data_IF_341817409043
#
_entry.id   IF_341817409043
#
_cell.length_a   1.000
_cell.length_b   1.000
_cell.length_c   1.000
_cell.angle_alpha   90.00
_cell.angle_beta   90.00
_cell.angle_gamma   90.00
#
_symmetry.space_group_name_H-M   'P 1'
#
loop_
_entity.id
_entity.type
_entity.pdbx_description
1 polymer ?
#
# COMPACT_ATOMS: atom_id res chain seq x y z
N UNK A 1 -12.66 11.89 -22.31
CA UNK A 1 -12.64 11.08 -21.08
C UNK A 1 -11.15 10.82 -20.93
N UNK A 2 -9.83 11.40 -19.96
CA UNK A 2 -8.89 10.86 -19.71
C UNK A 2 -8.31 9.53 -19.22
N UNK A 3 -7.72 9.12 -20.11
CA UNK A 3 -7.31 7.12 -19.85
C UNK A 3 -5.85 7.52 -19.41
N UNK A 4 -5.82 6.66 -18.30
CA UNK A 4 -4.38 6.81 -17.53
C UNK A 4 -3.34 6.16 -16.57
N UNK A 5 -2.24 5.74 -16.15
CA UNK A 5 -2.22 5.11 -15.53
C UNK A 5 -1.76 5.61 -14.05
N UNK A 6 -2.35 5.11 -12.85
CA UNK A 6 -1.76 5.55 -11.41
C UNK A 6 -0.97 4.56 -10.83
N UNK A 7 0.63 5.13 -10.53
CA UNK A 7 1.34 4.54 -10.15
C UNK A 7 1.72 4.34 -8.83
N UNK A 8 1.82 3.77 -7.79
CA UNK A 8 1.67 3.71 -6.81
C UNK A 8 2.89 3.23 -6.12
N UNK A 9 4.20 3.69 -5.46
CA UNK A 9 4.87 3.28 -4.73
C UNK A 9 5.11 3.11 -3.27
N UNK A 10 5.36 2.10 -2.94
CA UNK A 10 5.05 1.18 -1.51
C UNK A 10 6.32 1.30 -1.21
N UNK A 11 6.92 2.51 -0.46
CA UNK A 11 8.49 2.55 -0.08
C UNK A 11 8.12 1.97 1.80
N UNK A 12 8.04 2.27 2.53
CA UNK A 12 8.48 1.60 3.49
C UNK A 12 6.84 2.16 4.50
N UNK A 13 7.39 1.45 6.01
CA UNK A 13 5.96 1.45 7.19
C UNK A 13 7.09 1.92 8.44
N UNK A 14 6.70 3.13 9.22
CA UNK A 14 7.24 3.29 10.48
C UNK A 14 6.19 3.18 11.56
N UNK A 15 6.83 2.67 12.69
CA UNK A 15 5.85 2.91 13.71
C UNK A 15 4.66 1.97 14.25
N UNK A 16 4.52 0.98 13.01
CA UNK A 16 3.45 0.06 12.91
C UNK A 16 3.31 -0.72 14.52
N UNK A 17 2.55 -0.80 14.90
CA UNK A 17 2.06 -1.12 16.31
C UNK A 17 2.45 -2.93 16.22
N UNK A 18 3.95 -3.06 16.81
CA UNK A 18 4.08 -4.79 16.96
C UNK A 18 2.73 -5.52 18.27
N UNK A 19 1.72 -6.37 17.45
CA UNK A 19 1.21 -6.75 18.87
C UNK A 19 2.30 -8.13 19.21
N UNK A 20 3.64 -7.65 19.55
CA UNK A 20 4.16 -8.38 20.83
C UNK A 20 3.85 -7.78 22.15
N UNK A 21 2.55 -8.34 22.48
CA UNK A 21 2.28 -8.98 24.13
C UNK A 21 3.24 -10.03 24.34
N UNK A 22 3.78 -10.15 24.17
CA UNK A 22 5.15 -11.12 24.98
C UNK A 22 4.42 -10.86 26.60
N UNK A 23 3.31 -12.05 27.25
CA UNK A 23 2.90 -11.94 28.38
C UNK A 23 4.44 -12.43 29.43
N UNK A 24 5.35 -11.41 29.67
CA UNK A 24 6.22 -11.95 31.47
C UNK A 24 6.05 -12.74 31.88
N UNK A 25 6.09 -13.89 31.99
CA UNK A 25 6.43 -14.64 32.18
C UNK A 25 5.44 -16.20 31.54
N UNK A 26 5.46 -16.42 30.26
CA UNK A 26 4.43 -17.34 29.62
C UNK A 26 5.68 -18.34 29.62
N UNK A 27 6.14 -19.11 30.48
CA UNK A 27 7.30 -20.79 30.11
C UNK A 27 6.77 -21.40 29.30
N UNK A 28 5.35 -21.93 28.50
CA UNK A 28 5.11 -22.51 27.79
C UNK A 28 5.19 -22.40 26.44
N UNK A 29 5.65 -20.94 26.30
CA UNK A 29 6.38 -20.69 24.61
C UNK A 29 7.74 -21.07 24.94
N UNK A 30 7.81 -22.57 24.41
CA UNK A 30 9.00 -22.98 24.47
C UNK A 30 10.15 -22.45 22.68
N UNK A 31 9.51 -21.20 22.16
CA UNK A 31 10.41 -20.44 21.23
C UNK A 31 10.10 -19.01 22.16
N UNK A 32 11.17 -18.47 22.24
CA UNK A 32 11.16 -17.03 22.56
C UNK A 32 10.29 -16.34 21.67
N UNK A 33 9.82 -14.87 22.07
CA UNK A 33 9.16 -14.19 21.21
C UNK A 33 9.62 -13.68 19.98
N UNK A 34 10.37 -14.16 19.26
CA UNK A 34 10.27 -13.48 17.95
C UNK A 34 9.33 -14.35 16.82
N UNK A 35 8.32 -14.27 16.98
CA UNK A 35 7.26 -14.18 15.86
C UNK A 35 7.17 -12.34 15.01
N UNK A 36 7.93 -12.52 14.10
CA UNK A 36 8.84 -11.59 13.17
C UNK A 36 7.25 -11.39 12.30
N UNK A 37 6.93 -10.22 12.67
CA UNK A 37 5.77 -9.61 12.15
C UNK A 37 5.67 -10.04 10.43
N UNK A 38 4.92 -10.09 9.67
CA UNK A 38 5.73 -10.39 8.32
C UNK A 38 4.18 -9.48 7.71
N UNK A 39 4.16 -7.96 7.92
CA UNK A 39 3.53 -7.49 7.39
C UNK A 39 3.55 -7.22 5.69
N UNK A 40 2.14 -7.24 4.99
CA UNK A 40 2.09 -6.98 3.81
C UNK A 40 0.77 -6.13 3.22
N UNK A 41 0.77 -5.67 2.41
CA UNK A 41 -0.10 -4.23 2.27
C UNK A 41 -1.11 -4.97 1.15
N UNK A 42 -2.74 -5.21 1.02
CA UNK A 42 -3.72 -4.64 0.04
C UNK A 42 -3.76 -3.20 -0.30
N UNK A 43 -3.40 -2.88 -1.45
CA UNK A 43 -3.97 -1.43 -2.00
C UNK A 43 -5.11 -1.81 -3.02
N UNK A 44 -5.78 -1.11 -2.66
CA UNK A 44 -7.38 -1.12 -3.34
C UNK A 44 -7.59 0.15 -3.99
N UNK A 45 -8.06 0.09 -5.33
CA UNK A 45 -8.30 1.20 -5.92
C UNK A 45 -9.39 1.18 -6.76
N UNK A 46 -10.58 1.79 -6.45
CA UNK A 46 -12.10 1.20 -7.51
C UNK A 46 -12.12 -0.38 -7.52
N UNK A 47 -12.24 -1.12 -8.33
CA UNK A 47 -12.28 -2.52 -8.80
C UNK A 47 -11.37 -3.16 -8.86
N UNK A 48 -10.30 -2.52 -8.57
CA UNK A 48 -8.79 -3.49 -8.80
C UNK A 48 -7.90 -3.12 -7.54
N UNK A 49 -7.50 -4.76 -7.58
CA UNK A 49 -6.72 -4.82 -5.74
C UNK A 49 -5.22 -5.62 -6.27
N UNK A 50 -4.46 -5.23 -5.52
CA UNK A 50 -2.82 -5.47 -6.21
C UNK A 50 -2.41 -5.61 -4.02
N UNK A 51 -1.52 -6.72 -4.26
CA UNK A 51 -1.29 -7.39 -3.29
C UNK A 51 0.36 -6.69 -3.08
N UNK A 52 1.07 -6.05 -2.12
CA UNK A 52 2.65 -6.30 -2.08
C UNK A 52 3.30 -7.90 -1.58
N UNK A 53 4.33 -7.68 -2.06
CA UNK A 53 5.04 -8.63 -0.67
C UNK A 53 5.27 -8.36 0.70
N UNK A 54 6.07 -9.65 1.31
CA UNK A 54 6.03 -9.13 2.88
C UNK A 54 6.96 -8.12 3.00
N UNK A 55 7.04 -7.43 3.80
CA UNK A 55 7.98 -6.45 4.34
C UNK A 55 9.37 -7.20 4.51
N UNK A 56 9.94 -6.23 4.23
CA UNK A 56 11.72 -6.43 4.22
C UNK A 56 11.61 -5.40 5.73
N UNK A 57 12.84 -6.05 6.50
CA UNK A 57 13.81 -4.96 7.87
C UNK A 57 13.88 -5.34 8.69
N UNK A 58 14.87 -4.62 9.59
CA UNK A 58 15.01 -5.14 11.11
C UNK A 58 14.51 -4.24 11.59
N UNK A 59 13.84 -4.61 13.12
CA UNK A 59 13.24 -3.51 14.07
C UNK A 59 11.77 -3.30 13.50
N UNK A 60 11.36 -1.77 14.23
CA UNK A 60 10.36 -1.33 13.73
C UNK A 60 10.20 -0.67 12.06
N UNK A 61 11.03 -1.16 11.55
CA UNK A 61 11.34 -0.22 10.41
C UNK A 61 10.96 -1.44 9.08
N UNK A 62 9.70 -1.18 8.06
CA UNK A 62 9.12 -2.32 7.22
C UNK A 62 8.84 -1.32 5.76
N UNK A 63 9.86 -2.62 4.86
CA UNK A 63 10.58 -1.51 3.73
C UNK A 63 9.88 -2.63 2.47
N UNK A 64 9.04 -2.50 1.54
CA UNK A 64 8.98 -2.92 0.44
C UNK A 64 9.56 -2.24 -0.94
N UNK A 65 9.76 -1.02 -0.98
CA UNK A 65 10.13 -0.59 -2.42
C UNK A 65 9.51 -0.76 -3.73
N UNK A 66 8.23 -1.00 -3.90
CA UNK A 66 7.07 -1.95 -4.78
C UNK A 66 6.39 -1.09 -5.80
N UNK A 67 6.39 -1.16 -6.77
CA UNK A 67 5.33 -0.30 -7.29
C UNK A 67 4.06 -1.02 -8.16
N UNK A 68 2.85 -0.59 -7.80
CA UNK A 68 1.96 -0.76 -8.37
C UNK A 68 1.38 -0.01 -9.39
N UNK A 69 0.75 -0.82 -10.26
CA UNK A 69 0.41 0.23 -11.55
C UNK A 69 -1.27 -0.13 -11.44
N UNK A 70 -1.90 0.83 -11.41
CA UNK A 70 -3.70 0.90 -11.44
C UNK A 70 -3.94 1.70 -13.15
N UNK A 71 -5.15 0.94 -13.56
CA UNK A 71 -5.69 1.52 -14.71
C UNK A 71 -6.69 2.86 -14.60
N UNK A 72 -6.85 4.07 -14.91
CA UNK A 72 -7.42 5.13 -14.19
C UNK A 72 -8.39 5.77 -15.59
N UNK A 73 -9.69 5.71 -15.44
CA UNK A 73 -10.74 6.38 -16.34
C UNK A 73 -11.23 8.12 -15.44
N UNK A 74 -10.74 8.97 -15.95
CA UNK A 74 -11.07 9.92 -15.30
C UNK A 74 -12.21 10.63 -16.43
N UNK A 75 -13.09 10.95 -16.13
CA UNK A 75 -14.08 11.56 -17.00
C UNK A 75 -13.48 13.43 -17.45
N UNK A 76 -13.99 13.52 -18.40
CA UNK A 76 -13.79 14.93 -18.92
C UNK A 76 -14.92 16.09 -18.40
N UNK A 77 -14.48 16.92 -17.86
CA UNK A 77 -15.46 17.91 -16.98
C UNK A 77 -15.56 17.34 -15.29
N UNK A 78 -14.80 16.69 -14.76
CA UNK A 78 -14.80 16.84 -13.45
C UNK A 78 -15.71 15.96 -12.78
N UNK A 79 -16.60 14.76 -12.60
CA UNK A 79 -17.89 14.32 -12.33
C UNK A 79 -17.55 14.35 -10.56
N UNK A 80 -18.71 14.60 -9.78
CA UNK A 80 -17.94 14.30 -8.40
C UNK A 80 -18.18 12.81 -7.86
N UNK A 81 -17.49 12.08 -8.66
CA UNK A 81 -16.52 10.66 -7.81
C UNK A 81 -15.92 11.07 -7.27
N UNK A 82 -15.99 10.40 -5.75
CA UNK A 82 -14.80 9.97 -4.97
C UNK A 82 -13.81 9.16 -5.44
N UNK A 83 -12.64 9.66 -5.80
CA UNK A 83 -11.17 8.77 -5.92
C UNK A 83 -10.32 8.59 -4.62
N UNK A 84 -10.44 7.35 -4.44
CA UNK A 84 -9.59 6.97 -3.28
C UNK A 84 -8.89 5.69 -3.58
N UNK A 85 -7.48 5.74 -3.01
CA UNK A 85 -7.29 4.34 -2.94
C UNK A 85 -7.06 3.63 -1.27
N UNK A 86 -7.39 2.62 -0.88
CA UNK A 86 -6.42 2.07 -0.10
C UNK A 86 -5.92 1.57 0.22
N UNK A 87 -4.78 1.23 1.22
CA UNK A 87 -3.87 0.49 1.98
C UNK A 87 -4.47 -0.15 3.26
N UNK A 88 -4.43 -1.17 2.73
CA UNK A 88 -4.56 -2.14 3.96
C UNK A 88 -3.63 -3.20 4.50
N UNK A 89 -3.22 -2.88 5.70
CA UNK A 89 -2.07 -3.06 5.98
C UNK A 89 -2.33 -4.43 6.90
N UNK A 90 -1.76 -5.74 6.85
CA UNK A 90 -2.19 -6.91 7.13
C UNK A 90 -0.57 -7.81 7.60
N UNK A 91 -1.01 -8.28 8.74
CA UNK A 91 0.36 -9.33 8.98
C UNK A 91 0.51 -10.77 9.21
N UNK A 92 1.13 -11.13 8.24
CA UNK A 92 1.30 -12.62 7.97
C UNK A 92 1.49 -13.35 9.10
N UNK A 93 0.49 -14.36 9.05
CA UNK A 93 0.75 -15.09 10.28
C UNK A 93 0.96 -16.64 9.83
N UNK A 94 2.49 -17.85 9.96
CA UNK A 94 2.63 -19.17 9.64
C UNK A 94 1.41 -19.97 9.57
N UNK A 95 0.85 -19.57 10.57
CA UNK A 95 -0.29 -20.85 11.83
C UNK A 95 -1.61 -20.28 12.21
N UNK A 96 -1.73 -19.19 12.10
CA UNK A 96 -2.77 -18.09 12.12
C UNK A 96 -3.30 -17.65 10.91
N UNK A 97 -4.45 -17.11 11.55
CA UNK A 97 -5.20 -16.62 10.40
C UNK A 97 -4.65 -15.02 10.25
N UNK A 98 -4.26 -14.12 9.35
CA UNK A 98 -3.86 -12.89 8.55
C UNK A 98 -4.41 -11.90 9.64
N UNK A 99 -3.69 -10.77 10.30
CA UNK A 99 -4.21 -9.72 11.23
C UNK A 99 -4.48 -9.11 10.67
N UNK A 100 -5.46 -8.38 10.68
CA UNK A 100 -5.28 -6.61 10.13
C UNK A 100 -4.61 -5.58 11.33
N UNK A 101 -4.05 -5.06 10.55
CA UNK A 101 -2.85 -4.03 11.49
C UNK A 101 -3.67 -2.64 11.28
N UNK A 102 -4.19 -2.35 10.52
CA UNK A 102 -4.77 -0.99 10.09
C UNK A 102 -5.05 -0.67 8.25
N UNK A 103 -5.40 0.05 7.82
CA UNK A 103 -5.58 1.05 6.80
C UNK A 103 -5.43 2.25 6.55
N UNK A 104 -4.86 2.70 5.60
CA UNK A 104 -4.85 4.62 5.12
C UNK A 104 -5.80 4.62 3.63
N UNK A 105 -6.42 5.69 4.08
CA UNK A 105 -7.27 6.05 3.10
C UNK A 105 -6.46 7.61 2.00
N UNK A 106 -6.25 7.29 0.93
CA UNK A 106 -5.60 8.37 0.25
C UNK A 106 -6.60 8.82 -1.24
N UNK A 107 -7.14 9.93 -1.04
CA UNK A 107 -8.08 11.00 -1.82
C UNK A 107 -7.10 10.99 -3.15
N UNK A 108 -7.37 10.81 -4.19
CA UNK A 108 -6.23 10.53 -5.43
C UNK A 108 -7.23 11.47 -6.76
N UNK A 109 -8.28 12.11 -6.29
CA UNK A 109 -9.11 13.49 -7.12
C UNK A 109 -7.65 14.34 -7.68
N UNK A 110 -7.22 15.11 -6.61
CA UNK A 110 -6.23 16.18 -7.20
C UNK A 110 -5.18 15.52 -8.13
N UNK A 111 -4.37 14.50 -7.84
CA UNK A 111 -3.53 14.03 -8.29
C UNK A 111 -4.41 13.39 -10.02
N UNK A 112 -5.09 12.53 -10.14
CA UNK A 112 -5.82 12.56 -11.40
C UNK A 112 -6.69 13.71 -11.96
N UNK A 113 -6.70 14.73 -11.50
CA UNK A 113 -7.25 15.88 -12.10
C UNK A 113 -6.33 16.39 -12.94
N UNK A 114 -5.02 17.28 -12.13
CA UNK A 114 -3.97 18.03 -12.37
C UNK A 114 -3.51 17.08 -13.80
N UNK A 115 -3.17 15.74 -13.42
CA UNK A 115 -2.49 14.84 -14.21
C UNK A 115 -3.13 14.91 -15.46
N UNK A 116 -4.54 14.39 -15.22
CA UNK A 116 -5.22 14.56 -16.50
C UNK A 116 -4.68 15.84 -17.39
N UNK A 117 -4.93 17.18 -17.33
CA UNK A 117 -4.73 18.53 -17.80
C UNK A 117 -2.99 18.01 -18.07
N UNK A 118 -1.74 18.28 -17.52
CA UNK A 118 -1.08 18.64 -17.58
C UNK A 118 -0.33 16.99 -18.18
N UNK A 119 -0.81 16.02 -18.54
CA UNK A 119 -0.92 14.74 -18.91
C UNK A 119 0.58 13.77 -18.10
N UNK A 120 0.94 14.41 -17.31
CA UNK A 120 1.76 13.98 -15.94
C UNK A 120 1.83 14.01 -14.75
N UNK A 121 1.84 13.95 -13.43
CA UNK A 121 2.35 14.52 -11.97
C UNK A 121 3.02 13.45 -11.45
N UNK A 122 3.73 13.76 -10.61
CA UNK A 122 4.32 12.83 -9.37
C UNK A 122 4.51 13.44 -8.29
N UNK A 123 3.79 12.74 -7.61
CA UNK A 123 4.30 13.07 -6.33
C UNK A 123 4.83 12.58 -5.07
N UNK A 124 5.83 13.03 -4.60
CA UNK A 124 6.95 12.36 -4.24
C UNK A 124 6.78 11.69 -2.98
N UNK A 125 7.07 10.85 -2.57
CA UNK A 125 6.88 10.06 -1.41
C UNK A 125 6.41 10.84 -0.27
N UNK A 126 5.48 10.26 0.85
CA UNK A 126 4.94 10.94 1.76
C UNK A 126 4.20 10.22 2.81
N UNK A 127 4.24 10.05 3.72
CA UNK A 127 3.66 9.59 5.12
C UNK A 127 2.82 9.70 5.05
N UNK A 128 1.99 8.71 5.21
CA UNK A 128 0.49 8.43 6.04
C UNK A 128 -0.09 7.54 6.93
N UNK A 129 -1.20 8.26 7.43
CA UNK A 129 -1.48 7.48 9.19
C UNK A 129 -2.30 6.27 8.77
N UNK A 130 -1.68 5.36 9.45
CA UNK A 130 -2.71 3.83 9.35
C UNK A 130 -3.32 3.89 10.35
N UNK A 131 -4.70 3.80 10.82
CA UNK A 131 -5.59 3.79 11.58
C UNK A 131 -6.09 2.55 11.23
N UNK A 132 -6.76 1.86 13.12
CA UNK A 132 -7.46 0.79 12.57
C UNK A 132 -8.71 1.00 12.80
N UNK A 133 -10.04 -0.16 12.94
CA UNK A 133 -11.52 0.11 12.60
C UNK A 133 -11.95 1.35 13.77
N UNK A 134 -11.57 0.96 15.06
CA UNK A 134 -11.76 1.80 15.75
C UNK A 134 -11.00 3.36 15.79
N UNK A 135 -10.46 3.83 14.64
CA UNK A 135 -9.38 5.15 14.54
C UNK A 135 -8.81 4.86 15.42
N UNK A 136 -8.08 4.19 16.02
CA UNK A 136 -6.90 3.94 17.08
C UNK A 136 -5.65 4.11 16.00
N UNK A 137 -4.85 5.30 16.15
CA UNK A 137 -3.40 5.39 15.58
C UNK A 137 -2.20 3.98 15.37
N UNK A 138 -2.28 2.96 14.42
CA UNK A 138 -1.20 2.11 14.76
C UNK A 138 -0.16 1.96 13.92
N UNK A 139 0.33 3.44 13.09
CA UNK A 139 1.80 3.83 12.06
C UNK A 139 1.66 4.59 11.10
N UNK A 140 2.76 4.50 10.43
CA UNK A 140 2.93 5.47 9.03
C UNK A 140 3.28 4.12 8.03
N UNK A 141 2.69 4.72 6.60
CA UNK A 141 3.01 3.99 5.79
C UNK A 141 3.55 5.38 4.74
N UNK A 142 4.71 5.43 3.86
CA UNK A 142 5.36 5.98 2.92
C UNK A 142 4.93 5.72 2.04
N UNK A 143 4.20 6.42 1.08
CA UNK A 143 3.89 6.11 -0.53
C UNK A 143 4.05 7.41 -1.28
N UNK A 144 4.44 6.97 -2.99
CA UNK A 144 4.48 7.70 -3.68
C UNK A 144 3.38 7.28 -4.66
N UNK A 145 3.05 8.80 -5.51
CA UNK A 145 2.14 8.76 -6.66
C UNK A 145 2.59 9.51 -8.20
N UNK A 146 2.72 8.27 -9.47
CA UNK A 146 3.00 8.74 -10.48
C UNK A 146 1.41 8.71 -11.31
N UNK A 147 0.94 9.70 -11.65
CA UNK A 147 -0.01 9.43 -12.90
C UNK A 147 0.66 9.81 -14.09
N UNK A 148 0.38 9.15 -15.26
CA UNK A 148 0.72 9.47 -16.07
C UNK A 148 -0.63 8.92 -17.00
N UNK A 149 -0.66 9.95 -18.17
CA UNK A 149 -1.88 10.21 -18.99
C UNK A 149 -1.71 9.35 -20.49
N UNK A 150 -2.09 8.73 -21.18
CA UNK A 150 -1.85 7.30 -21.50
C UNK A 150 -2.34 8.36 -22.83
N UNK A 151 -1.29 8.70 -23.80
CA UNK A 151 -1.73 9.06 -25.09
C UNK A 151 -1.59 7.65 -25.74
N UNK A 152 -2.47 7.64 -27.04
CA UNK A 152 -2.31 6.48 -27.65
C UNK A 152 -1.38 6.45 -28.33
N UNK A 153 -0.49 5.55 -28.52
CA UNK A 153 0.78 5.15 -28.63
C UNK A 153 2.10 4.80 -28.56
N UNK A 154 2.32 5.06 -26.80
CA UNK A 154 3.38 4.91 -26.12
C UNK A 154 2.84 3.90 -24.73
N UNK A 155 3.21 2.95 -25.07
CA UNK A 155 3.25 1.65 -23.61
C UNK A 155 4.48 1.55 -23.16
N UNK A 156 4.94 2.15 -22.50
CA UNK A 156 6.20 1.54 -21.41
C UNK A 156 5.80 0.62 -20.67
N UNK A 157 6.62 -0.05 -21.26
CA UNK A 157 6.24 -1.57 -20.64
C UNK A 157 6.78 -1.67 -19.05
N UNK A 158 6.07 -2.18 -18.56
CA UNK A 158 6.44 -1.71 -16.82
C UNK A 158 7.69 -2.83 -16.46
N UNK A 159 8.44 -2.67 -15.86
CA UNK A 159 9.47 -3.11 -15.54
C UNK A 159 8.57 -4.38 -14.56
N UNK A 160 9.11 -5.83 -14.88
CA UNK A 160 8.90 -7.13 -14.01
C UNK A 160 7.82 -6.81 -12.97
N UNK A 161 6.94 -7.93 -13.05
CA UNK A 161 6.19 -8.29 -12.23
C UNK A 161 7.37 -8.86 -11.39
N UNK A 162 6.98 -8.46 -10.04
CA UNK A 162 8.46 -9.37 -9.20
C UNK A 162 6.84 -10.37 -8.72
N UNK A 163 6.68 -11.54 -8.90
CA UNK A 163 6.22 -12.59 -8.42
C UNK A 163 6.94 -12.55 -7.12
N UNK A 164 6.37 -12.10 -6.12
CA UNK A 164 6.53 -12.99 -4.72
C UNK A 164 6.71 -14.50 -4.28
N UNK A 165 7.34 -15.41 -4.38
CA UNK A 165 6.73 -16.42 -3.60
C UNK A 165 6.20 -16.26 -2.35
N UNK A 166 5.17 -16.28 -2.38
CA UNK A 166 4.73 -16.63 -0.94
C UNK A 166 4.80 -17.98 -1.47
N UNK A 167 5.85 -18.53 -1.05
CA UNK A 167 6.10 -20.07 -0.76
C UNK A 167 5.27 -20.39 0.60
N UNK A 168 4.38 -21.38 0.87
CA UNK A 168 4.45 -22.61 1.79
C UNK A 168 3.68 -22.16 3.38
#
# INVERSE_FOLDING_TARGET
>A
MANGRLEVLLVEAQGIRDRDKCIPGCLNCLNPCNLATKPYVHILYAEQERTSCVAKGKGKKREWNEKFAFEVKYPDGGEDRVYKIIFRVMDQHKFTEDVFVGESTVYVKDILSTGAEKGKLEVQPRLYRVVQSDKTYSGEISVAFTFTKIKDGIEENPEGRKECANQG
#
